data_IF_956016193460
#
_entry.id   IF_956016193460
#
_cell.length_a   1.000
_cell.length_b   1.000
_cell.length_c   1.000
_cell.angle_alpha   90.00
_cell.angle_beta   90.00
_cell.angle_gamma   90.00
#
_symmetry.space_group_name_H-M   'P 1'
#
loop_
_entity.id
_entity.type
_entity.pdbx_description
1 polymer ?
#
# COMPACT_ATOMS: atom_id res chain seq x y z
N UNK A 1 8.39 -18.83 25.75
CA UNK A 1 8.70 -17.26 24.99
C UNK A 1 9.31 -17.43 23.93
N UNK A 2 11.02 -18.02 23.91
CA UNK A 2 11.85 -18.29 23.36
C UNK A 2 11.18 -18.81 21.48
N UNK A 3 10.22 -20.02 22.55
CA UNK A 3 10.27 -21.12 21.32
C UNK A 3 8.50 -20.87 20.50
N UNK A 4 7.74 -19.60 20.93
CA UNK A 4 6.59 -19.07 20.55
C UNK A 4 7.55 -18.00 19.53
N UNK A 5 7.79 -17.29 19.66
CA UNK A 5 8.58 -16.11 18.54
C UNK A 5 8.77 -16.74 18.13
N UNK A 6 10.19 -17.82 17.97
CA UNK A 6 10.30 -18.62 16.41
C UNK A 6 9.93 -19.59 16.32
N UNK A 7 8.50 -19.75 16.65
CA UNK A 7 7.74 -20.22 15.74
C UNK A 7 6.98 -19.11 14.94
N UNK A 8 6.28 -17.90 15.27
CA UNK A 8 5.76 -16.87 14.57
C UNK A 8 6.84 -16.30 13.53
N UNK A 9 8.05 -16.05 14.14
CA UNK A 9 9.15 -15.50 13.55
C UNK A 9 9.18 -16.59 11.54
N UNK A 10 9.05 -17.83 12.54
CA UNK A 10 9.23 -18.97 11.11
C UNK A 10 7.58 -18.68 10.08
N UNK A 11 6.62 -18.68 10.72
CA UNK A 11 5.43 -18.40 10.02
C UNK A 11 5.84 -17.22 9.52
N UNK A 12 5.88 -16.13 9.67
CA UNK A 12 5.89 -15.01 8.61
C UNK A 12 7.08 -14.63 7.68
N UNK A 13 8.12 -15.33 7.82
CA UNK A 13 9.36 -15.79 6.94
C UNK A 13 8.59 -16.85 6.05
N UNK A 14 7.82 -17.96 6.09
CA UNK A 14 7.42 -18.51 4.91
C UNK A 14 6.22 -17.89 4.09
N UNK A 15 5.22 -16.98 5.08
CA UNK A 15 4.34 -16.13 4.22
C UNK A 15 4.86 -15.32 3.27
N UNK A 16 6.45 -14.89 3.63
CA UNK A 16 6.97 -13.85 3.12
C UNK A 16 7.55 -14.23 1.68
N UNK A 17 7.90 -15.76 1.94
CA UNK A 17 8.61 -16.08 0.23
C UNK A 17 7.10 -16.68 -0.59
N UNK A 18 5.90 -16.83 0.70
CA UNK A 18 4.72 -17.57 -0.65
C UNK A 18 4.45 -16.07 -1.07
N UNK A 19 4.09 -15.29 -0.43
CA UNK A 19 3.98 -13.76 -1.25
C UNK A 19 5.08 -13.61 -2.40
N UNK A 20 5.99 -13.68 -2.42
CA UNK A 20 7.01 -13.50 -3.49
C UNK A 20 6.90 -14.50 -4.25
N UNK A 21 6.71 -15.66 -4.53
CA UNK A 21 6.43 -16.89 -4.89
C UNK A 21 4.92 -16.21 -5.66
N UNK A 22 3.99 -15.65 -5.11
CA UNK A 22 2.80 -15.37 -6.23
C UNK A 22 2.55 -13.85 -6.79
N UNK A 23 3.71 -12.94 -6.67
CA UNK A 23 4.34 -11.86 -7.16
C UNK A 23 4.81 -12.43 -8.58
N UNK A 24 5.07 -13.62 -8.70
CA UNK A 24 4.68 -13.50 -10.52
C UNK A 24 4.67 -12.67 -10.90
N UNK A 25 5.30 -12.05 -12.00
CA UNK A 25 4.68 -10.51 -12.70
C UNK A 25 4.11 -11.46 -13.80
N UNK A 26 2.82 -10.68 -14.01
CA UNK A 26 1.91 -11.17 -15.26
C UNK A 26 2.44 -11.45 -15.78
N UNK A 27 3.48 -12.64 -16.41
CA UNK A 27 3.46 -12.39 -18.24
C UNK A 27 2.78 -11.99 -18.63
N UNK A 28 3.18 -11.08 -19.38
CA UNK A 28 2.58 -10.19 -20.19
C UNK A 28 2.75 -11.02 -21.37
N UNK A 29 1.57 -11.92 -22.02
CA UNK A 29 1.72 -12.65 -22.78
C UNK A 29 1.85 -11.41 -23.98
N UNK A 30 2.98 -11.84 -25.29
CA UNK A 30 3.50 -10.71 -26.30
C UNK A 30 2.20 -10.53 -27.14
N UNK A 31 0.94 -10.79 -26.11
CA UNK A 31 -0.15 -10.98 -26.90
C UNK A 31 -0.97 -10.05 -26.49
N UNK A 32 -0.95 -9.41 -25.24
CA UNK A 32 -1.53 -8.76 -24.16
C UNK A 32 -0.60 -7.24 -24.56
N UNK A 33 -1.36 -6.66 -26.07
CA UNK A 33 -1.61 -5.70 -26.32
C UNK A 33 -2.41 -5.17 -24.89
N UNK A 34 -1.89 -3.99 -24.79
CA UNK A 34 -2.72 -2.67 -23.86
C UNK A 34 -4.16 -3.28 -24.66
N UNK A 35 -5.59 -3.55 -24.48
CA UNK A 35 -6.32 -2.83 -24.97
C UNK A 35 -6.57 -1.54 -25.21
N UNK A 36 -5.82 -1.61 -26.17
CA UNK A 36 -5.88 -0.29 -27.24
C UNK A 36 -7.24 0.08 -28.03
N UNK A 37 -7.56 0.46 -27.41
CA UNK A 37 -9.82 0.98 -27.57
C UNK A 37 -9.02 1.70 -29.23
N UNK A 38 -10.05 1.05 -29.77
CA UNK A 38 -9.61 1.20 -31.37
C UNK A 38 -9.20 2.69 -31.73
N UNK A 39 -7.78 3.23 -31.75
CA UNK A 39 -7.50 4.60 -32.32
C UNK A 39 -7.28 5.22 -31.05
N UNK A 40 -5.52 5.29 -31.16
CA UNK A 40 -4.81 6.04 -30.39
C UNK A 40 -4.86 6.21 -29.02
N UNK A 41 -5.72 5.90 -28.37
CA UNK A 41 -6.04 6.23 -26.48
C UNK A 41 -5.40 4.77 -26.11
N UNK A 42 -4.62 5.72 -25.09
CA UNK A 42 -3.82 4.27 -23.82
C UNK A 42 -4.45 5.01 -22.60
N UNK A 43 -4.74 4.00 -21.88
CA UNK A 43 -5.33 4.20 -20.19
C UNK A 43 -4.25 3.23 -19.67
N UNK A 44 -3.77 3.74 -18.83
CA UNK A 44 -3.05 3.23 -17.57
C UNK A 44 -3.39 3.49 -15.95
N UNK A 45 -3.61 2.15 -15.38
CA UNK A 45 -4.21 2.09 -14.10
C UNK A 45 -2.84 1.92 -13.07
N UNK A 46 -2.54 3.01 -12.33
CA UNK A 46 -1.69 2.64 -11.03
C UNK A 46 -2.48 3.10 -9.68
N UNK A 47 -1.59 3.38 -8.67
CA UNK A 47 -1.74 2.84 -7.34
C UNK A 47 -1.12 3.20 -6.16
N UNK A 48 -1.07 3.51 -5.01
CA UNK A 48 -0.47 2.55 -3.85
C UNK A 48 -1.46 2.65 -2.46
N UNK A 49 -1.08 1.71 -1.84
CA UNK A 49 -0.91 1.18 -1.01
C UNK A 49 -0.49 1.26 0.17
N UNK A 50 -0.27 2.32 1.35
CA UNK A 50 0.41 2.26 2.30
C UNK A 50 -0.39 2.25 3.96
N UNK A 51 0.29 1.29 4.82
CA UNK A 51 0.28 0.76 6.23
C UNK A 51 0.91 1.63 7.20
N UNK A 52 0.77 2.62 7.93
CA UNK A 52 1.76 2.80 8.88
C UNK A 52 1.31 3.19 10.52
N UNK A 53 2.22 2.36 11.64
CA UNK A 53 1.78 2.12 12.33
C UNK A 53 2.77 3.15 13.48
N UNK A 54 1.93 4.43 14.40
CA UNK A 54 2.80 5.21 15.01
C UNK A 54 2.66 4.34 16.62
N UNK A 55 3.55 4.72 17.40
CA UNK A 55 3.93 4.68 18.92
C UNK A 55 4.37 6.07 19.58
N UNK A 56 3.81 6.31 20.39
CA UNK A 56 4.14 7.49 21.25
C UNK A 56 4.15 7.36 22.85
N UNK A 57 4.88 7.83 23.04
CA UNK A 57 4.94 7.70 24.90
C UNK A 57 6.16 8.76 25.15
N UNK A 58 4.75 9.47 25.95
CA UNK A 58 5.93 10.54 27.17
C UNK A 58 5.70 11.89 26.55
N UNK A 59 4.89 11.97 25.36
CA UNK A 59 5.17 12.98 24.18
C UNK A 59 4.44 14.72 24.87
N UNK A 60 3.84 14.43 26.44
CA UNK A 60 2.78 15.65 26.83
C UNK A 60 3.74 16.75 28.12
N UNK A 61 4.91 15.78 28.54
CA UNK A 61 5.84 16.14 29.27
C UNK A 61 6.68 17.19 29.50
N UNK A 62 6.96 18.36 29.37
CA UNK A 62 8.56 18.75 29.48
C UNK A 62 9.32 18.16 30.75
N UNK A 63 8.53 17.80 31.58
CA UNK A 63 9.48 17.46 33.19
C UNK A 63 8.99 15.45 33.18
N UNK A 64 8.73 14.96 32.01
CA UNK A 64 9.06 13.84 32.11
C UNK A 64 7.73 12.91 33.05
N UNK A 65 6.66 12.81 33.40
CA UNK A 65 5.66 12.50 34.49
C UNK A 65 4.69 12.32 33.84
N UNK A 66 4.33 12.90 32.56
CA UNK A 66 3.25 11.61 31.68
C UNK A 66 3.58 9.79 31.76
N UNK A 67 2.98 9.08 31.85
CA UNK A 67 2.64 7.83 31.38
C UNK A 67 2.14 7.18 30.00
N UNK A 68 1.00 8.83 29.26
CA UNK A 68 0.44 7.91 28.40
C UNK A 68 1.25 7.72 27.12
N UNK A 69 0.77 6.46 26.93
CA UNK A 69 1.30 5.85 25.57
C UNK A 69 0.13 5.78 24.53
N UNK A 70 0.07 6.21 23.59
CA UNK A 70 -0.82 6.20 21.99
C UNK A 70 -0.42 5.23 21.28
N UNK A 71 -0.81 4.71 20.88
CA UNK A 71 -0.76 3.69 19.54
C UNK A 71 -1.82 4.17 18.15
N UNK A 72 -1.34 4.05 17.27
CA UNK A 72 -2.69 4.26 16.34
C UNK A 72 -1.93 3.67 14.74
N UNK A 73 -2.87 3.88 13.98
CA UNK A 73 -2.63 3.08 12.50
C UNK A 73 -3.12 3.96 11.64
N UNK A 74 -2.32 4.41 10.32
CA UNK A 74 -2.82 5.17 9.53
C UNK A 74 -2.58 4.51 7.99
N UNK A 75 -4.09 4.28 7.46
CA UNK A 75 -4.09 3.63 6.03
C UNK A 75 -4.46 4.71 4.96
N UNK A 76 -4.10 4.55 3.80
CA UNK A 76 -4.26 4.77 2.66
C UNK A 76 -4.12 4.12 1.64
N UNK A 77 -5.19 4.37 0.56
CA UNK A 77 -5.39 3.82 -0.65
C UNK A 77 -5.78 4.92 -1.60
N UNK A 78 -4.59 4.92 -2.86
CA UNK A 78 -4.78 5.97 -3.78
C UNK A 78 -4.95 4.67 -4.92
N UNK A 79 -5.62 4.96 -6.10
CA UNK A 79 -6.00 4.48 -7.02
C UNK A 79 -5.53 5.75 -8.61
N UNK A 80 -4.98 5.34 -9.38
CA UNK A 80 -5.04 6.27 -10.34
C UNK A 80 -5.21 5.47 -11.33
N UNK A 81 -5.89 6.47 -12.52
CA UNK A 81 -6.06 5.99 -13.78
C UNK A 81 -6.12 7.64 -14.57
N UNK A 82 -4.82 6.97 -15.44
CA UNK A 82 -3.86 7.99 -16.71
C UNK A 82 -4.39 7.60 -17.99
N UNK A 83 -5.28 8.27 -18.64
CA UNK A 83 -5.89 8.61 -20.05
C UNK A 83 -5.48 9.09 -21.18
N UNK A 84 -4.58 8.87 -22.33
CA UNK A 84 -3.71 9.45 -23.42
C UNK A 84 -4.75 9.16 -24.29
N UNK A 85 -5.64 10.31 -24.21
CA UNK A 85 -6.54 10.13 -25.82
C UNK A 85 -6.26 10.57 -27.24
N UNK A 86 -5.35 11.31 -27.32
CA UNK A 86 -4.88 11.80 -28.72
C UNK A 86 -3.66 12.62 -28.55
N UNK A 87 -2.56 12.99 -29.55
CA UNK A 87 -1.29 13.79 -29.34
C UNK A 87 -1.75 14.69 -28.68
N UNK A 88 -1.26 15.22 -27.46
CA UNK A 88 -1.38 16.59 -26.38
C UNK A 88 -2.45 16.39 -25.57
N UNK A 89 -3.36 15.43 -25.80
CA UNK A 89 -4.49 14.93 -24.90
C UNK A 89 -4.33 14.21 -23.74
N UNK A 90 -4.35 14.58 -22.83
CA UNK A 90 -4.13 13.36 -21.47
C UNK A 90 -5.34 13.93 -20.47
N UNK A 91 -6.03 12.71 -19.70
CA UNK A 91 -6.60 13.13 -18.45
C UNK A 91 -5.87 12.41 -17.27
N UNK A 92 -6.18 12.80 -16.46
CA UNK A 92 -5.62 11.75 -14.78
C UNK A 92 -6.24 11.74 -13.98
N UNK A 93 -6.96 10.70 -13.41
CA UNK A 93 -7.50 10.89 -12.03
C UNK A 93 -7.42 9.97 -11.36
N UNK A 94 -7.80 10.43 -9.97
CA UNK A 94 -7.25 9.41 -8.73
C UNK A 94 -7.84 10.04 -7.70
N UNK A 95 -8.12 8.86 -7.35
CA UNK A 95 -9.21 8.26 -6.04
C UNK A 95 -8.18 8.17 -4.61
N UNK A 96 -8.80 9.01 -3.97
CA UNK A 96 -8.05 8.79 -2.29
C UNK A 96 -8.71 8.24 -1.39
N UNK A 97 -8.67 7.21 -0.52
CA UNK A 97 -9.28 6.75 0.60
C UNK A 97 -8.00 6.72 2.04
N UNK A 98 -8.53 7.46 3.10
CA UNK A 98 -7.80 7.91 4.35
C UNK A 98 -8.90 6.78 5.47
N UNK A 99 -7.87 5.98 6.04
CA UNK A 99 -8.52 5.06 7.61
C UNK A 99 -7.95 5.64 8.31
N UNK A 100 -8.22 6.39 9.13
CA UNK A 100 -7.25 6.64 10.67
C UNK A 100 -8.12 5.45 11.39
N UNK A 101 -7.57 4.93 11.96
CA UNK A 101 -7.74 3.84 13.09
C UNK A 101 -7.53 3.95 14.61
N UNK A 102 -8.31 4.57 15.53
CA UNK A 102 -7.59 5.25 16.80
C UNK A 102 -8.19 4.31 17.70
N UNK A 103 -7.69 3.34 18.04
CA UNK A 103 -8.08 2.75 19.25
C UNK A 103 -7.14 3.27 20.80
N UNK A 104 -8.20 3.67 21.62
CA UNK A 104 -7.91 3.97 23.03
C UNK A 104 -7.97 2.66 23.97
#
# INVERSE_FOLDING_TARGET
MKKTIALVAAVVFVLGFAASAFAIHAEIPAETQAVVATGGTQITLGGEVRVRGWYRKNLASALGQDSDSYAWYDQRVRLSVDAKVSPNVQAFIQLESEGTGFDN
#
